data_IF_574217562723
#
_entry.id   IF_574217562723
#
_cell.length_a   1.000
_cell.length_b   1.000
_cell.length_c   1.000
_cell.angle_alpha   90.00
_cell.angle_beta   90.00
_cell.angle_gamma   90.00
#
_symmetry.space_group_name_H-M   'P 1'
#
loop_
_entity.id
_entity.type
_entity.pdbx_description
1 polymer ?
#
# COMPACT_ATOMS: atom_id res chain seq x y z
N UNK A 1 -30.24 -36.87 1.43
CA UNK A 1 -29.03 -36.33 0.51
C UNK A 1 -28.88 -35.00 0.96
N UNK A 2 -27.86 -35.19 1.27
CA UNK A 2 -27.07 -33.20 2.28
C UNK A 2 -26.07 -33.71 1.02
N UNK A 3 -25.54 -32.88 0.73
CA UNK A 3 -24.19 -32.35 -0.13
C UNK A 3 -23.73 -31.51 1.00
N UNK A 4 -22.53 -31.88 1.34
CA UNK A 4 -21.68 -31.19 2.39
C UNK A 4 -20.76 -30.69 1.34
N UNK A 5 -20.57 -29.49 1.12
CA UNK A 5 -19.36 -29.07 0.22
C UNK A 5 -18.02 -29.58 1.20
N UNK A 6 -16.70 -30.02 0.65
CA UNK A 6 -15.68 -30.22 0.76
C UNK A 6 -15.04 -28.78 1.28
N UNK A 7 -14.11 -28.65 2.53
CA UNK A 7 -13.51 -28.34 3.02
C UNK A 7 -12.20 -27.33 2.20
N UNK A 8 -11.86 -26.77 1.30
CA UNK A 8 -11.04 -26.19 0.72
C UNK A 8 -9.66 -26.08 1.43
N UNK A 9 -8.03 -26.38 0.47
CA UNK A 9 -7.32 -26.97 1.08
C UNK A 9 -6.93 -25.84 1.88
N UNK A 10 -6.32 -26.57 3.27
CA UNK A 10 -5.15 -25.86 4.41
C UNK A 10 -4.11 -25.66 3.57
N UNK A 11 -3.59 -25.09 3.31
CA UNK A 11 -1.92 -24.71 2.99
C UNK A 11 -1.49 -23.51 2.92
N UNK A 12 -1.57 -22.39 3.72
CA UNK A 12 -0.56 -21.21 3.66
C UNK A 12 0.47 -21.44 4.82
N UNK A 13 1.51 -22.28 4.62
CA UNK A 13 2.83 -21.92 5.53
C UNK A 13 3.39 -20.75 5.58
N UNK A 14 3.44 -20.09 6.85
CA UNK A 14 4.34 -19.10 6.72
C UNK A 14 5.53 -19.88 6.62
N UNK A 15 6.18 -18.99 5.38
CA UNK A 15 7.82 -19.56 5.03
C UNK A 15 8.52 -18.37 5.75
N UNK A 16 9.01 -18.99 6.45
CA UNK A 16 10.03 -18.00 7.18
C UNK A 16 10.71 -17.23 6.40
N UNK A 17 10.92 -15.60 6.84
CA UNK A 17 10.90 -14.36 6.41
C UNK A 17 12.71 -14.70 6.57
N UNK A 18 13.56 -15.00 5.32
CA UNK A 18 14.84 -14.52 5.23
C UNK A 18 14.59 -13.14 5.01
N UNK A 19 14.61 -12.05 5.62
CA UNK A 19 15.10 -10.77 4.77
C UNK A 19 15.91 -11.27 4.10
N UNK A 20 16.03 -10.50 2.67
CA UNK A 20 16.71 -10.55 1.96
C UNK A 20 17.18 -8.93 2.01
N UNK A 21 18.17 -8.96 2.66
CA UNK A 21 18.91 -7.56 2.82
C UNK A 21 19.47 -7.54 2.12
N UNK A 22 18.90 -6.84 0.90
CA UNK A 22 20.62 -6.26 0.26
C UNK A 22 19.46 -5.79 -1.62
N UNK A 23 18.23 -6.10 -1.36
CA UNK A 23 17.60 -5.05 -2.63
C UNK A 23 17.78 -3.72 -2.39
N UNK A 24 18.66 -2.75 -3.29
CA UNK A 24 18.48 -1.98 -3.69
C UNK A 24 17.60 -1.32 -4.45
N UNK A 25 16.21 -0.84 -4.36
CA UNK A 25 15.33 -0.44 -5.56
C UNK A 25 15.76 0.74 -6.49
N UNK A 26 17.35 0.82 -6.53
CA UNK A 26 18.36 1.49 -7.18
C UNK A 26 17.39 1.16 -8.82
N UNK A 27 17.02 1.95 -9.54
CA UNK A 27 16.56 1.66 -11.03
C UNK A 27 15.74 0.90 -11.31
N UNK A 28 14.55 1.19 -10.71
CA UNK A 28 13.01 0.84 -10.77
C UNK A 28 12.85 1.81 -12.15
N UNK A 29 12.31 1.53 -13.62
CA UNK A 29 12.15 2.08 -14.57
C UNK A 29 10.73 2.34 -14.64
N UNK A 30 10.89 4.05 -13.56
CA UNK A 30 9.73 4.89 -13.42
C UNK A 30 9.60 5.75 -15.03
N UNK A 31 8.61 5.73 -16.23
CA UNK A 31 8.86 5.87 -16.93
C UNK A 31 9.32 7.64 -17.13
N UNK A 32 10.01 8.08 -17.91
CA UNK A 32 10.45 8.56 -18.07
C UNK A 32 9.98 10.27 -18.47
N UNK A 33 8.93 11.26 -17.51
CA UNK A 33 7.88 11.89 -18.11
C UNK A 33 7.94 12.51 -19.58
N UNK A 34 7.57 11.67 -20.55
CA UNK A 34 7.16 12.45 -21.80
C UNK A 34 5.51 13.12 -21.38
N UNK A 35 5.13 14.14 -22.55
CA UNK A 35 4.17 14.94 -22.10
C UNK A 35 2.89 13.81 -21.80
N UNK A 36 2.10 14.46 -20.44
CA UNK A 36 1.51 14.13 -20.02
C UNK A 36 0.48 13.54 -21.27
N UNK A 37 -0.10 12.28 -20.75
CA UNK A 37 -1.06 11.82 -22.10
C UNK A 37 -2.87 11.84 -20.88
N UNK A 38 -3.41 12.07 -21.50
CA UNK A 38 -5.19 12.08 -20.17
C UNK A 38 -5.50 11.38 -19.61
N UNK A 39 -4.27 9.99 -19.56
CA UNK A 39 -4.10 8.59 -19.35
C UNK A 39 -3.10 8.90 -18.17
N UNK A 40 -1.97 10.04 -18.12
CA UNK A 40 -1.19 9.58 -17.31
C UNK A 40 -1.46 10.73 -15.88
N UNK A 41 -2.44 11.83 -16.15
CA UNK A 41 -3.81 12.55 -15.42
C UNK A 41 -4.62 12.13 -14.68
N UNK A 42 -4.84 10.90 -15.16
CA UNK A 42 -6.09 10.03 -14.45
C UNK A 42 -5.07 9.46 -13.78
N UNK A 43 -3.99 8.84 -14.06
CA UNK A 43 -3.34 7.70 -12.99
C UNK A 43 -2.14 8.35 -12.00
N UNK A 44 -1.84 9.76 -11.98
CA UNK A 44 -1.30 10.77 -11.61
C UNK A 44 -2.41 10.96 -10.03
N UNK A 45 -3.79 11.33 -10.47
CA UNK A 45 -4.83 11.51 -9.43
C UNK A 45 -4.92 10.23 -8.65
N UNK A 46 -5.35 9.02 -9.48
CA UNK A 46 -5.61 8.04 -8.63
C UNK A 46 -4.76 7.95 -7.81
N UNK A 47 -2.84 7.70 -8.02
CA UNK A 47 -2.12 7.95 -7.39
C UNK A 47 -2.31 8.28 -5.69
N UNK A 48 -2.87 9.58 -5.78
CA UNK A 48 -3.56 10.31 -4.95
C UNK A 48 -4.44 9.95 -4.02
N UNK A 49 -4.89 9.04 -4.48
CA UNK A 49 -6.07 8.49 -3.42
C UNK A 49 -5.93 8.14 -1.79
N UNK A 50 -4.47 8.10 -1.50
CA UNK A 50 -3.80 8.15 -0.24
C UNK A 50 -4.25 9.51 0.57
N UNK A 51 -4.67 10.17 -0.24
CA UNK A 51 -4.59 11.82 0.26
C UNK A 51 -5.89 12.31 1.09
N UNK A 52 -6.70 11.20 0.26
CA UNK A 52 -8.05 11.67 0.70
C UNK A 52 -8.66 10.22 1.26
N UNK A 53 -8.39 9.18 0.69
CA UNK A 53 -8.79 7.96 1.55
C UNK A 53 -8.16 7.73 2.90
N UNK A 54 -9.49 8.86 3.90
CA UNK A 54 -9.38 8.48 5.35
C UNK A 54 -10.23 7.10 5.63
N UNK A 55 -9.51 5.97 5.39
CA UNK A 55 -9.88 4.29 5.94
C UNK A 55 -11.59 4.17 6.24
N UNK A 56 -12.11 4.72 4.64
CA UNK A 56 -13.73 4.11 4.94
C UNK A 56 -14.17 2.38 4.21
N UNK A 57 -13.22 2.03 5.03
CA UNK A 57 -13.10 0.33 4.46
C UNK A 57 -12.21 -0.50 2.91
N UNK A 58 -12.27 -1.24 2.28
CA UNK A 58 -11.95 -1.68 1.16
C UNK A 58 -13.25 -1.25 0.42
N UNK A 59 -12.86 -0.62 -0.70
CA UNK A 59 -13.54 -0.58 -2.14
C UNK A 59 -12.90 -1.11 -2.67
N UNK A 60 -13.45 -2.92 -3.36
CA UNK A 60 -12.62 -3.55 -4.28
C UNK A 60 -12.61 -2.76 -5.62
N UNK A 61 -13.25 -1.73 -5.89
CA UNK A 61 -13.28 -0.62 -7.39
C UNK A 61 -12.11 0.47 -7.05
N UNK A 62 -11.61 0.83 -5.64
CA UNK A 62 -9.98 1.80 -5.41
C UNK A 62 -9.08 1.02 -5.25
N UNK A 63 -9.35 -0.75 -5.08
CA UNK A 63 -7.84 -1.31 -5.18
C UNK A 63 -7.91 -1.77 -6.54
N UNK A 64 -8.63 -2.05 -7.33
CA UNK A 64 -8.62 -1.91 -8.61
C UNK A 64 -8.37 -1.31 -9.65
N UNK A 65 -8.74 0.20 -9.24
CA UNK A 65 -7.95 1.33 -9.65
C UNK A 65 -6.80 1.40 -9.34
N UNK A 66 -6.59 1.82 -8.35
CA UNK A 66 -5.27 1.81 -7.57
C UNK A 66 -4.10 0.81 -8.37
N UNK A 67 -4.34 -0.62 -8.63
CA UNK A 67 -3.71 -1.19 -9.04
C UNK A 67 -3.91 -1.49 -10.57
N UNK A 68 -4.49 -0.97 -11.38
CA UNK A 68 -4.36 -0.50 -12.70
C UNK A 68 -3.32 0.81 -13.67
N UNK A 69 -3.39 1.72 -11.98
CA UNK A 69 -3.11 2.67 -12.37
C UNK A 69 -0.85 2.58 -12.13
N UNK A 70 -0.90 2.04 -11.26
CA UNK A 70 0.54 1.37 -10.76
C UNK A 70 1.03 0.21 -11.87
N UNK A 71 0.38 -0.42 -12.21
CA UNK A 71 0.68 -1.28 -13.46
C UNK A 71 1.15 -0.50 -14.97
N UNK A 72 0.78 0.78 -14.70
CA UNK A 72 0.91 1.75 -15.60
C UNK A 72 2.48 1.91 -15.30
N UNK A 73 2.82 2.36 -14.10
CA UNK A 73 4.21 3.39 -13.71
C UNK A 73 5.63 2.88 -13.63
N UNK A 74 5.26 1.32 -14.40
CA UNK A 74 6.42 0.33 -14.50
C UNK A 74 6.23 -0.61 -14.51
N UNK A 75 7.75 -1.33 -15.04
CA UNK A 75 7.70 -2.83 -15.88
C UNK A 75 9.04 -3.37 -15.18
N UNK A 76 9.15 -4.79 -15.21
CA UNK A 76 9.95 -6.08 -15.18
C UNK A 76 9.58 -6.76 -13.71
N UNK A 77 9.71 -7.87 -13.62
CA UNK A 77 9.97 -8.97 -12.40
C UNK A 77 9.56 -8.08 -10.82
N UNK A 78 11.00 -7.31 -10.75
CA UNK A 78 10.98 -6.11 -9.75
C UNK A 78 9.71 -5.22 -9.43
N UNK A 79 9.22 -4.94 -10.61
CA UNK A 79 8.28 -4.37 -10.13
C UNK A 79 6.74 -5.18 -9.72
N UNK A 80 6.94 -5.91 -10.29
CA UNK A 80 5.71 -7.53 -10.00
C UNK A 80 5.74 -7.53 -9.10
N UNK A 81 6.87 -8.14 -8.25
CA UNK A 81 7.35 -8.41 -7.30
C UNK A 81 7.10 -7.47 -5.89
N UNK A 82 7.22 -6.01 -6.09
CA UNK A 82 6.29 -4.38 -5.46
C UNK A 82 4.87 -4.45 -5.25
N UNK A 83 3.94 -5.18 -6.52
CA UNK A 83 3.07 -5.08 -6.63
C UNK A 83 1.94 -6.53 -5.91
N UNK A 84 3.29 -7.78 -5.75
CA UNK A 84 2.33 -8.84 -5.72
C UNK A 84 3.02 -9.73 -3.69
N UNK A 85 3.90 -8.42 -3.15
CA UNK A 85 4.62 -9.04 -2.30
C UNK A 85 4.49 -7.96 -1.08
N UNK A 86 3.61 -8.41 0.00
CA UNK A 86 3.73 -7.28 1.09
C UNK A 86 5.52 -6.42 1.64
N UNK A 87 5.96 -7.48 2.21
CA UNK A 87 7.23 -7.35 1.98
C UNK A 87 8.39 -6.60 1.11
N UNK A 88 8.27 -6.83 -0.07
CA UNK A 88 8.71 -6.05 -1.09
C UNK A 88 8.15 -4.71 -1.25
N UNK A 89 6.63 -4.24 -1.14
CA UNK A 89 6.00 -2.97 -1.09
C UNK A 89 6.80 -2.28 0.03
N UNK A 90 6.58 -2.78 1.21
CA UNK A 90 7.08 -2.36 2.35
C UNK A 90 8.55 -1.98 2.01
N UNK A 91 9.61 -2.78 1.89
CA UNK A 91 10.74 -2.26 1.17
C UNK A 91 11.34 -0.80 0.54
N UNK A 92 10.43 -1.30 -0.85
CA UNK A 92 10.49 -0.15 -1.95
C UNK A 92 9.93 0.90 -0.62
N UNK A 93 8.64 0.99 -0.11
CA UNK A 93 8.14 2.81 0.34
C UNK A 93 9.21 3.19 0.88
N UNK A 94 9.89 1.81 2.32
CA UNK A 94 10.95 2.54 3.40
C UNK A 94 12.26 3.48 2.41
N UNK A 95 12.66 2.87 1.59
CA UNK A 95 13.81 3.10 0.36
C UNK A 95 13.22 5.30 0.38
N UNK A 96 12.49 5.14 -0.59
CA UNK A 96 11.53 6.24 -0.67
C UNK A 96 11.56 6.97 0.38
N UNK A 97 11.02 6.71 1.54
CA UNK A 97 11.30 7.59 2.97
C UNK A 97 12.44 7.47 3.24
N UNK A 98 13.54 6.92 2.86
CA UNK A 98 14.59 7.31 3.73
C UNK A 98 15.39 8.29 2.78
N UNK A 99 15.43 8.10 1.28
CA UNK A 99 15.97 9.50 0.21
C UNK A 99 15.22 10.62 0.78
N UNK A 100 13.75 10.76 1.55
CA UNK A 100 13.20 12.14 1.42
C UNK A 100 12.48 12.58 0.67
N UNK A 101 12.52 11.27 -0.34
CA UNK A 101 11.61 11.78 -1.60
C UNK A 101 10.15 11.18 -1.57
N UNK A 102 9.79 11.79 -0.66
CA UNK A 102 8.21 10.98 0.12
C UNK A 102 7.08 12.79 -0.75
N UNK A 103 7.47 13.77 -0.92
CA UNK A 103 6.63 14.98 -1.62
C UNK A 103 7.07 14.60 -3.12
N UNK A 104 7.79 13.59 -3.54
CA UNK A 104 7.72 13.45 -4.73
C UNK A 104 7.04 12.19 -5.66
N UNK A 105 6.80 12.05 -7.28
CA UNK A 105 6.15 11.05 -7.89
C UNK A 105 6.24 9.88 -7.13
N UNK A 106 7.68 9.61 -6.98
CA UNK A 106 7.71 8.15 -6.08
C UNK A 106 7.43 8.45 -5.11
N UNK A 107 7.05 9.34 -3.70
CA UNK A 107 6.49 8.67 -2.94
C UNK A 107 5.23 8.63 -2.96
N UNK A 108 4.26 9.62 -4.17
CA UNK A 108 2.76 9.15 -4.31
C UNK A 108 2.92 7.69 -4.74
N UNK A 109 3.75 7.16 -5.52
CA UNK A 109 3.60 5.59 -5.86
C UNK A 109 3.95 4.60 -4.62
N UNK A 110 4.64 5.31 -3.74
CA UNK A 110 5.26 4.25 -2.37
C UNK A 110 3.71 4.12 -1.56
N UNK A 111 3.32 5.82 -1.55
CA UNK A 111 2.15 5.88 -0.85
C UNK A 111 0.61 4.88 -1.26
N UNK A 112 0.71 4.70 -2.51
CA UNK A 112 -0.24 3.99 -3.07
C UNK A 112 0.28 2.36 -3.17
N UNK A 113 1.11 1.90 -3.51
CA UNK A 113 1.39 0.84 -2.81
C UNK A 113 1.18 -0.01 -1.88
N UNK A 114 1.58 0.89 -0.67
CA UNK A 114 0.84 0.73 0.59
C UNK A 114 -0.75 0.67 0.76
N UNK A 115 -1.19 1.50 0.07
CA UNK A 115 -2.88 1.71 -0.02
C UNK A 115 -3.17 0.07 -0.15
N UNK A 116 -2.72 0.16 -1.54
CA UNK A 116 -3.33 -1.41 -2.12
C UNK A 116 -3.02 -2.44 -1.30
N UNK A 117 -1.96 -2.64 -0.81
CA UNK A 117 -1.95 -4.02 0.22
C UNK A 117 -2.89 -3.37 1.59
N UNK A 118 -2.76 -2.50 1.93
CA UNK A 118 -3.61 -1.93 3.38
C UNK A 118 -5.29 -2.72 2.90
N UNK A 119 -5.57 -2.37 1.45
CA UNK A 119 -7.03 -2.37 1.12
C UNK A 119 -7.26 -4.07 0.63
N UNK A 120 -5.89 -4.85 0.51
CA UNK A 120 -5.78 -6.27 0.49
C UNK A 120 -5.89 -7.36 1.87
N UNK A 121 -5.65 -6.04 2.58
CA UNK A 121 -5.77 -6.68 4.02
C UNK A 121 -4.54 -7.26 4.53
N UNK A 122 -3.14 -6.61 4.27
CA UNK A 122 -1.78 -7.02 4.56
C UNK A 122 -1.97 -5.70 6.02
N UNK A 123 -1.22 -6.32 7.41
CA UNK A 123 -1.29 -5.67 8.87
C UNK A 123 -0.37 -5.04 8.80
N UNK A 124 0.43 -4.52 7.68
CA UNK A 124 2.30 -3.87 8.04
C UNK A 124 2.01 -2.18 7.12
N UNK A 125 1.42 -2.66 5.76
CA UNK A 125 1.33 -2.07 4.88
C UNK A 125 0.50 -0.35 5.58
N UNK A 126 -0.69 -0.60 6.56
CA UNK A 126 -1.69 0.99 7.55
C UNK A 126 -0.68 1.08 7.93
N UNK A 127 0.57 0.83 8.57
CA UNK A 127 1.38 1.11 10.16
C UNK A 127 2.42 2.18 8.98
N UNK A 128 2.98 1.44 8.05
CA UNK A 128 4.08 2.00 6.79
C UNK A 128 3.10 3.21 6.38
N UNK A 129 2.46 3.53 6.50
CA UNK A 129 1.44 4.06 4.97
C UNK A 129 1.09 5.62 6.35
N UNK A 130 0.38 4.89 7.36
CA UNK A 130 0.52 5.97 8.68
C UNK A 130 2.05 6.74 8.69
N UNK A 131 2.87 6.10 8.86
CA UNK A 131 4.36 6.84 9.09
C UNK A 131 4.99 7.35 8.34
N UNK A 132 4.30 7.29 6.66
CA UNK A 132 4.80 8.12 5.70
C UNK A 132 3.43 9.21 5.51
N UNK A 133 2.49 9.11 5.76
CA UNK A 133 1.52 10.64 6.28
C UNK A 133 2.25 11.42 7.26
N UNK A 134 2.48 10.62 8.77
CA UNK A 134 3.04 11.44 9.55
C UNK A 134 4.61 12.50 8.94
N UNK A 135 5.30 11.78 8.23
CA UNK A 135 6.40 12.23 7.55
C UNK A 135 5.74 13.65 6.82
N UNK A 136 5.05 13.30 5.93
CA UNK A 136 4.21 14.10 4.89
C UNK A 136 4.01 15.86 5.79
N UNK A 137 3.51 15.64 6.45
CA UNK A 137 2.68 16.24 7.21
C UNK A 137 3.88 17.63 7.98
N UNK A 138 5.08 17.30 8.04
CA UNK A 138 6.03 18.39 8.43
C UNK A 138 6.67 19.05 7.80
N UNK A 139 6.10 20.69 7.87
CA UNK A 139 6.01 21.30 7.16
C UNK A 139 4.59 21.81 5.67
N UNK A 140 3.85 20.83 5.79
CA UNK A 140 2.73 20.92 4.85
C UNK A 140 1.34 21.87 4.93
N UNK A 141 1.20 22.79 4.21
CA UNK A 141 -0.24 23.64 4.95
C UNK A 141 -0.99 22.73 5.08
N UNK A 142 -1.67 21.31 4.90
CA UNK A 142 -2.31 20.21 5.36
C UNK A 142 -2.08 19.89 6.25
N UNK A 143 -1.09 19.69 7.02
CA UNK A 143 -0.52 18.90 8.44
C UNK A 143 -2.03 18.11 9.28
N UNK A 144 -2.74 19.10 9.60
CA UNK A 144 -3.50 18.65 10.54
C UNK A 144 -4.67 17.41 10.29
N UNK A 145 -4.87 17.68 8.43
CA UNK A 145 -5.43 16.89 7.77
C UNK A 145 -4.70 15.34 7.67
N UNK A 146 -3.73 15.44 7.34
CA UNK A 146 -2.36 14.60 7.15
C UNK A 146 -2.05 13.62 8.28
N UNK A 147 -2.25 14.49 10.05
CA UNK A 147 -2.28 14.23 10.93
C UNK A 147 -3.65 12.88 10.96
N UNK A 148 -4.63 13.51 10.75
CA UNK A 148 -6.08 12.80 11.10
C UNK A 148 -5.44 11.54 9.96
N UNK A 149 -4.98 11.41 8.82
CA UNK A 149 -5.57 10.67 7.85
C UNK A 149 -4.17 9.49 8.49
N UNK A 150 -2.94 9.79 9.50
CA UNK A 150 -2.17 9.09 9.63
C UNK A 150 -2.60 8.28 11.21
N UNK A 151 -3.36 8.99 11.77
CA UNK A 151 -4.13 8.50 13.17
C UNK A 151 -5.03 7.62 12.55
N UNK A 152 -5.72 7.86 11.90
CA UNK A 152 -6.91 6.23 11.10
C UNK A 152 -6.32 5.40 10.75
N UNK A 153 -5.35 5.41 10.23
CA UNK A 153 -4.48 4.31 9.40
C UNK A 153 -3.96 3.14 10.28
N UNK A 154 -3.07 4.10 11.50
CA UNK A 154 -2.59 3.42 12.43
C UNK A 154 -3.67 2.54 13.36
N UNK A 155 -4.97 3.06 13.74
CA UNK A 155 -6.01 2.88 14.37
C UNK A 155 -6.57 1.75 14.00
N UNK A 156 -6.49 1.34 12.57
CA UNK A 156 -7.00 0.23 11.70
C UNK A 156 -6.30 -1.26 12.43
N UNK A 157 -5.37 -0.97 12.52
CA UNK A 157 -4.77 -2.36 13.44
C UNK A 157 -5.60 -3.07 14.17
N UNK A 158 -6.33 -2.23 14.60
CA UNK A 158 -7.13 -2.45 16.14
C UNK A 158 -8.39 -2.78 16.02
N UNK A 159 -9.10 -3.43 15.15
CA UNK A 159 -10.44 -4.11 14.84
C UNK A 159 -11.12 -4.90 13.54
N UNK A 160 -11.75 -5.45 14.00
CA UNK A 160 -12.69 -6.75 15.01
C UNK A 160 -12.39 -7.78 15.19
N UNK A 161 -11.07 -8.14 15.03
CA UNK A 161 -10.40 -9.74 15.02
C UNK A 161 -10.41 -10.56 16.53
N UNK A 162 -10.82 -9.85 17.34
CA UNK A 162 -10.77 -10.94 18.45
C UNK A 162 -12.11 -10.90 19.87
N UNK A 163 -13.22 -11.16 19.03
CA UNK A 163 -13.86 -11.84 20.23
C UNK A 163 -13.48 -13.30 20.80
N UNK A 164 -12.43 -12.74 21.47
CA UNK A 164 -11.88 -14.16 22.53
C UNK A 164 -13.50 -14.54 23.19
N UNK A 165 -13.66 -15.61 22.37
CA UNK A 165 -14.64 -16.78 23.05
C UNK A 165 -15.03 -16.49 24.57
N UNK A 166 -15.77 -15.33 25.01
CA UNK A 166 -16.06 -14.79 26.69
C UNK A 166 -17.57 -15.29 25.93
N UNK A 167 -17.81 -16.47 26.95
CA UNK A 167 -19.01 -17.14 27.41
C UNK A 167 -18.77 -17.85 28.77
N UNK A 168 -19.59 -17.94 29.42
CA UNK A 168 -19.56 -18.07 31.00
C UNK A 168 -19.84 -19.17 31.43
#
# INVERSE_FOLDING_TARGET
MNDVPEPLPVGFRAAGVRASSGARFRGLPFARPGSPSDDDIGSALVLRLWRVHAAQGPSEEVALAVLRALRGTGDGDEWNDVLTLPAAAVGFAMEVFHDRAIDSVHGDVAMSVLLLHALMGDATAPVVLAHGLAALAHGHPEAGRLMALSDAWAHRLHGPGRSVGGRP
#
